data_IF_788760966776
#
_entry.id   IF_788760966776
#
_cell.length_a   1.000
_cell.length_b   1.000
_cell.length_c   1.000
_cell.angle_alpha   90.00
_cell.angle_beta   90.00
_cell.angle_gamma   90.00
#
_symmetry.space_group_name_H-M   'P 1'
#
loop_
_entity.id
_entity.type
_entity.pdbx_description
1 polymer ?
#
# COMPACT_ATOMS: atom_id res chain seq x y z
N UNK A 1 20.95 -11.91 16.57
CA UNK A 1 22.36 -12.38 15.62
C UNK A 1 21.87 -12.79 14.28
N UNK A 2 22.00 -11.88 13.49
CA UNK A 2 22.32 -12.36 11.72
C UNK A 2 23.26 -13.71 11.80
N UNK A 3 22.81 -14.91 12.13
CA UNK A 3 23.85 -16.20 11.53
C UNK A 3 24.62 -16.10 10.94
N UNK A 4 25.66 -16.69 11.30
CA UNK A 4 26.92 -16.88 10.59
C UNK A 4 26.53 -18.11 9.33
N UNK A 5 25.80 -17.64 8.43
CA UNK A 5 24.97 -18.21 7.21
C UNK A 5 26.10 -17.22 5.75
N UNK A 6 26.33 -17.37 5.23
CA UNK A 6 26.54 -16.69 3.57
C UNK A 6 26.26 -15.30 3.64
N UNK A 7 26.74 -14.60 3.50
CA UNK A 7 26.09 -13.21 3.35
C UNK A 7 25.12 -13.19 2.36
N UNK A 8 24.10 -12.46 2.63
CA UNK A 8 23.50 -11.62 1.62
C UNK A 8 23.59 -11.38 0.41
N UNK A 9 24.41 -12.07 -0.40
CA UNK A 9 25.52 -11.33 -1.57
C UNK A 9 24.57 -10.24 -2.46
N UNK A 10 25.17 -9.33 -2.18
CA UNK A 10 25.25 -7.49 -2.87
C UNK A 10 25.42 -6.78 -2.21
N UNK A 11 25.62 -6.71 -0.94
CA UNK A 11 26.38 -5.57 -0.15
C UNK A 11 27.27 -5.85 0.05
N UNK A 12 28.29 -4.52 -0.90
CA UNK A 12 29.81 -5.13 -1.62
C UNK A 12 30.45 -4.55 0.27
N UNK A 13 31.67 -5.01 0.33
CA UNK A 13 32.04 -5.09 1.50
C UNK A 13 32.18 -3.83 2.28
N UNK A 14 31.87 -3.49 3.38
CA UNK A 14 31.27 -2.12 4.25
C UNK A 14 30.44 -1.14 3.94
N UNK A 15 29.17 -1.42 3.18
CA UNK A 15 28.44 -0.64 3.24
C UNK A 15 27.37 -0.62 4.23
N UNK A 16 26.85 0.09 5.09
CA UNK A 16 26.12 0.07 6.10
C UNK A 16 24.72 -0.19 5.30
N UNK A 17 24.01 -1.14 6.20
CA UNK A 17 22.42 -1.80 5.33
C UNK A 17 21.36 -0.91 5.55
N UNK A 18 21.33 -0.17 6.48
CA UNK A 18 20.55 1.36 6.92
C UNK A 18 21.25 2.63 6.70
N UNK A 19 20.84 3.51 5.58
CA UNK A 19 21.11 4.85 5.91
C UNK A 19 20.11 5.81 6.06
N UNK A 20 21.11 6.67 7.00
CA UNK A 20 20.04 7.83 7.72
C UNK A 20 19.40 8.92 6.84
N UNK A 21 18.72 9.53 6.54
CA UNK A 21 17.51 9.95 5.59
C UNK A 21 17.55 11.26 6.11
N UNK A 22 17.58 11.69 7.64
CA UNK A 22 16.84 12.72 8.21
C UNK A 22 16.52 12.19 9.49
N UNK A 23 16.22 13.21 10.36
CA UNK A 23 15.37 13.39 11.84
C UNK A 23 14.45 13.79 11.83
N UNK A 24 13.71 13.33 13.11
CA UNK A 24 12.36 13.96 12.85
C UNK A 24 12.17 14.25 14.78
N UNK A 25 10.98 14.73 15.13
CA UNK A 25 11.06 14.52 16.72
C UNK A 25 10.57 13.29 17.39
N UNK A 26 10.59 12.36 16.55
CA UNK A 26 10.70 10.58 16.86
C UNK A 26 11.92 10.66 16.91
N UNK A 27 12.70 10.74 16.66
CA UNK A 27 14.12 10.03 16.45
C UNK A 27 14.70 10.23 14.81
N UNK A 28 15.94 9.39 14.78
CA UNK A 28 16.18 9.32 13.14
C UNK A 28 15.54 8.55 12.20
N UNK A 29 15.54 8.94 11.21
CA UNK A 29 15.00 8.23 9.97
C UNK A 29 16.34 7.48 9.21
N UNK A 30 15.87 6.46 8.95
CA UNK A 30 16.31 5.75 8.06
C UNK A 30 15.89 4.88 6.69
N UNK A 31 16.47 4.84 5.59
CA UNK A 31 16.21 3.82 4.47
C UNK A 31 16.70 2.28 4.54
N UNK A 32 16.62 1.72 3.70
CA UNK A 32 17.33 0.41 3.31
C UNK A 32 18.33 1.30 2.31
N UNK A 33 20.04 0.77 2.37
CA UNK A 33 20.25 0.95 1.31
C UNK A 33 20.57 0.78 0.13
N UNK A 34 21.19 1.24 -0.73
CA UNK A 34 20.20 1.60 -2.09
C UNK A 34 21.86 0.52 -3.21
N UNK A 35 21.57 -0.23 -4.69
CA UNK A 35 23.09 -0.59 -4.99
C UNK A 35 23.10 0.67 -6.27
N UNK A 36 24.50 0.64 -6.56
CA UNK A 36 24.58 1.83 -7.69
C UNK A 36 23.59 2.34 -8.64
N UNK A 37 22.26 1.42 -8.94
CA UNK A 37 21.56 1.62 -9.95
C UNK A 37 20.25 2.26 -9.08
N UNK A 38 20.41 2.25 -8.13
CA UNK A 38 18.93 2.71 -7.04
C UNK A 38 18.22 1.53 -6.41
N UNK A 39 18.61 0.63 -6.98
CA UNK A 39 18.03 -1.06 -6.70
C UNK A 39 18.03 -1.40 -5.02
N UNK A 40 17.46 -2.08 -4.23
CA UNK A 40 17.28 -2.15 -3.09
C UNK A 40 18.36 -3.63 -2.79
N UNK A 41 19.54 -2.99 -2.15
CA UNK A 41 20.53 -3.98 -1.48
C UNK A 41 20.65 -5.64 -1.78
N UNK A 42 19.17 -5.55 -1.05
CA UNK A 42 18.36 -6.95 -0.56
C UNK A 42 17.34 -7.55 -1.86
N UNK A 43 17.73 -7.14 -3.19
CA UNK A 43 17.05 -7.90 -4.33
C UNK A 43 18.32 -8.76 -5.12
N UNK A 44 18.01 -9.28 -5.60
CA UNK A 44 19.28 -11.10 -6.22
C UNK A 44 18.51 -10.15 -7.83
N UNK A 45 19.55 -10.68 -8.62
CA UNK A 45 20.14 -10.54 -10.21
C UNK A 45 18.58 -10.61 -11.27
N UNK A 46 17.71 -11.24 -10.15
CA UNK A 46 16.42 -11.54 -10.88
C UNK A 46 15.41 -10.23 -10.48
N UNK A 47 15.42 -9.55 -9.32
CA UNK A 47 14.51 -8.49 -9.06
C UNK A 47 14.38 -9.29 -7.36
N UNK A 48 14.28 -10.38 -7.07
CA UNK A 48 13.80 -11.07 -5.82
C UNK A 48 14.18 -10.43 -4.42
N UNK A 49 13.65 -10.35 -3.67
CA UNK A 49 14.21 -10.00 -2.54
C UNK A 49 14.81 -11.25 -1.18
N UNK A 50 15.81 -11.04 -1.11
CA UNK A 50 16.54 -12.05 -0.62
C UNK A 50 15.95 -12.51 0.83
N UNK A 51 15.79 -10.98 1.54
CA UNK A 51 14.94 -11.02 3.03
C UNK A 51 14.03 -12.19 2.79
N UNK A 52 12.98 -11.84 1.60
CA UNK A 52 11.76 -12.75 1.56
C UNK A 52 12.19 -14.24 1.27
N UNK A 53 12.78 -14.34 0.58
CA UNK A 53 13.73 -15.60 -0.12
C UNK A 53 14.07 -16.81 1.04
N UNK A 54 15.25 -16.22 1.78
CA UNK A 54 15.60 -16.86 3.17
C UNK A 54 14.43 -17.06 4.58
N UNK A 55 13.72 -15.82 4.94
CA UNK A 55 13.00 -15.81 6.40
C UNK A 55 11.71 -15.64 5.95
N UNK A 56 11.36 -15.41 4.64
CA UNK A 56 9.75 -15.27 4.43
C UNK A 56 9.59 -13.77 4.84
N UNK A 57 7.68 -13.51 4.12
CA UNK A 57 7.18 -12.24 4.61
C UNK A 57 7.39 -11.47 5.91
N UNK A 58 7.74 -12.14 6.66
CA UNK A 58 7.33 -11.67 8.23
C UNK A 58 8.88 -11.01 8.63
N UNK A 59 9.77 -11.03 7.92
CA UNK A 59 11.01 -11.04 8.31
C UNK A 59 11.98 -9.31 7.21
N UNK A 60 10.36 -8.95 6.72
CA UNK A 60 10.84 -8.18 5.74
C UNK A 60 10.49 -6.99 6.40
N UNK A 61 11.12 -5.60 6.21
CA UNK A 61 10.74 -4.43 7.39
C UNK A 61 9.82 -4.09 6.84
N UNK A 62 8.74 -3.43 7.61
CA UNK A 62 7.61 -3.23 7.87
C UNK A 62 7.02 -2.28 6.03
N UNK A 63 7.92 -1.05 6.01
CA UNK A 63 7.91 -1.14 4.68
C UNK A 63 7.58 -1.35 3.01
N UNK A 64 8.29 -2.51 3.76
CA UNK A 64 8.66 -3.87 2.14
C UNK A 64 6.64 -5.02 2.58
N UNK A 65 6.23 -4.94 3.80
CA UNK A 65 5.32 -5.75 4.01
C UNK A 65 4.29 -4.54 3.41
N UNK A 66 4.21 -3.63 3.19
CA UNK A 66 3.28 -2.49 2.63
C UNK A 66 2.57 -2.33 2.04
N UNK A 67 3.77 -3.04 0.96
CA UNK A 67 4.13 -2.32 -0.59
C UNK A 67 3.01 -4.06 -1.13
N UNK A 68 2.53 -3.92 -1.70
CA UNK A 68 2.15 -2.86 -2.63
C UNK A 68 0.36 -1.77 -2.07
N UNK A 69 0.29 -2.62 -0.97
CA UNK A 69 -0.85 -1.94 -0.67
C UNK A 69 -0.65 -0.40 -0.12
N UNK A 70 -2.36 0.38 -0.30
CA UNK A 70 -2.73 1.75 0.65
C UNK A 70 -3.47 1.56 1.32
N UNK A 71 -3.36 2.13 2.09
CA UNK A 71 -4.08 2.18 3.54
C UNK A 71 -5.05 3.76 3.86
N UNK A 72 -6.41 3.52 3.44
CA UNK A 72 -6.93 4.70 3.91
C UNK A 72 -8.26 4.34 4.67
N UNK A 73 -7.78 5.21 5.91
CA UNK A 73 -8.73 5.80 7.19
C UNK A 73 -10.32 5.60 6.83
N UNK A 74 -11.07 5.24 6.86
CA UNK A 74 -12.60 5.50 6.47
C UNK A 74 -13.67 5.35 7.38
N UNK A 75 -13.71 6.15 8.40
CA UNK A 75 -14.41 5.70 9.32
C UNK A 75 -14.31 5.02 10.35
N UNK A 76 -14.81 4.04 10.82
CA UNK A 76 -14.07 3.07 11.77
C UNK A 76 -13.58 2.03 11.20
N UNK A 77 -13.66 1.81 9.50
CA UNK A 77 -12.92 0.87 8.72
C UNK A 77 -12.00 1.60 8.00
N UNK A 78 -10.97 0.43 7.27
CA UNK A 78 -9.50 0.92 6.42
C UNK A 78 -10.06 0.54 5.24
N UNK A 79 -9.82 1.21 3.85
CA UNK A 79 -10.09 0.90 2.63
C UNK A 79 -8.54 0.42 2.59
N UNK A 80 -8.59 -0.28 1.54
CA UNK A 80 -7.40 -0.73 1.00
C UNK A 80 -7.17 -0.72 -0.42
N UNK A 81 -6.32 -0.05 -0.78
CA UNK A 81 -6.33 0.27 -2.30
C UNK A 81 -4.58 -0.45 -2.90
N UNK A 82 -4.89 -0.92 -3.84
CA UNK A 82 -3.00 -1.18 -4.54
C UNK A 82 -2.22 -0.02 -5.31
N UNK A 83 -0.98 0.06 -5.19
CA UNK A 83 -0.18 1.00 -5.86
C UNK A 83 0.26 0.66 -7.31
N UNK A 84 -0.96 0.69 -8.27
CA UNK A 84 -0.10 0.55 -9.85
C UNK A 84 1.45 0.98 -9.90
N UNK A 85 1.98 1.73 -9.36
CA UNK A 85 3.72 0.89 -9.39
C UNK A 85 4.29 -0.29 -9.35
N UNK A 86 3.58 -1.13 -9.08
CA UNK A 86 3.72 -2.42 -8.87
C UNK A 86 3.51 -3.13 -10.18
N UNK A 87 4.65 -3.66 -10.35
CA UNK A 87 4.58 -4.49 -12.10
C UNK A 87 3.52 -5.51 -12.05
N UNK A 88 3.37 -6.14 -10.61
CA UNK A 88 2.18 -7.53 -10.86
C UNK A 88 1.16 -6.61 -10.48
N UNK A 89 0.73 -6.03 -9.99
CA UNK A 89 -0.93 -4.81 -9.75
C UNK A 89 -1.34 -4.46 -11.30
N UNK A 90 -0.43 -4.12 -12.30
CA UNK A 90 -0.77 -3.44 -13.38
C UNK A 90 -0.71 -4.68 -14.10
N UNK A 91 0.09 -6.12 -14.10
CA UNK A 91 -0.53 -7.14 -14.74
C UNK A 91 -1.43 -8.21 -14.13
N UNK A 92 -2.29 -7.22 -13.15
CA UNK A 92 -3.38 -8.51 -12.56
C UNK A 92 -2.51 -9.85 -12.05
N UNK A 93 -1.75 -10.18 -11.79
CA UNK A 93 -0.86 -10.87 -11.28
C UNK A 93 -1.43 -11.15 -9.61
N UNK A 94 -1.80 -12.61 -9.43
CA UNK A 94 -1.39 -12.50 -7.94
C UNK A 94 -3.07 -13.09 -7.73
N UNK A 95 -3.07 -13.22 -6.23
CA UNK A 95 -4.64 -13.49 -5.69
C UNK A 95 -5.41 -12.16 -5.28
N UNK A 96 -6.36 -12.57 -5.46
CA UNK A 96 -7.34 -11.02 -5.34
C UNK A 96 -7.03 -10.75 -3.84
N UNK A 97 -7.10 -9.62 -3.85
CA UNK A 97 -7.22 -8.93 -1.96
C UNK A 97 -8.07 -9.33 -0.98
N UNK A 98 -9.47 -9.73 -1.50
CA UNK A 98 -10.23 -10.48 -0.87
C UNK A 98 -9.74 -11.33 0.31
N UNK A 99 -9.21 -12.03 -0.46
CA UNK A 99 -8.20 -13.37 -0.27
C UNK A 99 -7.14 -13.50 0.51
N UNK A 100 -6.76 -12.03 0.93
CA UNK A 100 -5.49 -11.99 1.70
C UNK A 100 -5.87 -11.15 2.74
N UNK A 101 -7.44 -10.78 3.16
CA UNK A 101 -7.54 -9.88 4.53
C UNK A 101 -7.19 -10.12 5.55
N UNK A 102 -7.04 -11.74 6.14
CA UNK A 102 -6.04 -11.75 7.30
C UNK A 102 -4.84 -11.71 7.21
N UNK A 103 -3.63 -11.50 6.53
CA UNK A 103 -2.83 -10.98 6.36
C UNK A 103 -2.52 -9.36 6.61
N UNK A 104 -3.26 -8.58 5.34
CA UNK A 104 -3.77 -7.58 5.71
C UNK A 104 -4.06 -6.91 6.31
N UNK A 105 -5.09 -7.55 7.57
CA UNK A 105 -5.41 -6.83 8.91
C UNK A 105 -4.09 -6.84 10.11
N UNK A 106 -3.21 -7.91 9.86
CA UNK A 106 -2.31 -8.13 10.31
C UNK A 106 -1.12 -6.70 10.22
N UNK A 107 -1.06 -6.49 8.39
CA UNK A 107 0.31 -5.19 8.26
C UNK A 107 -0.89 -3.78 8.50
N UNK A 108 -2.19 -3.75 8.90
CA UNK A 108 -2.92 -2.63 9.38
C UNK A 108 -2.27 -1.99 10.33
N UNK A 109 -2.93 -3.54 11.41
CA UNK A 109 -2.38 -3.43 12.98
C UNK A 109 -1.25 -2.58 13.30
N UNK A 110 -0.34 -3.07 12.46
CA UNK A 110 1.36 -2.37 12.84
C UNK A 110 1.25 -1.43 11.90
N UNK A 111 0.98 -0.50 10.79
CA UNK A 111 0.81 0.74 10.73
C UNK A 111 0.01 1.91 10.81
N UNK A 112 -1.23 1.23 11.23
CA UNK A 112 -2.18 2.34 11.75
C UNK A 112 -2.36 2.59 13.54
N UNK A 113 -2.10 3.66 14.10
CA UNK A 113 -1.94 3.42 15.33
C UNK A 113 -3.04 3.44 15.99
N UNK A 114 -3.40 2.58 17.29
CA UNK A 114 -4.88 2.13 17.84
C UNK A 114 -6.09 3.49 18.07
N UNK A 115 -5.28 4.81 18.09
CA UNK A 115 -5.67 6.20 18.37
C UNK A 115 -5.16 7.14 16.76
N UNK A 116 -5.27 6.80 15.61
CA UNK A 116 -5.40 7.62 14.94
C UNK A 116 -6.70 8.41 14.39
N UNK A 117 -6.80 9.64 14.60
CA UNK A 117 -7.79 10.39 14.42
C UNK A 117 -8.49 10.34 13.40
N UNK A 118 -9.51 9.69 12.74
CA UNK A 118 -10.29 9.49 11.36
C UNK A 118 -9.87 11.08 10.88
N UNK A 119 -9.42 11.09 9.56
CA UNK A 119 -9.68 12.09 8.76
C UNK A 119 -11.42 12.54 8.60
N UNK A 120 -11.96 13.33 8.76
CA UNK A 120 -12.84 13.59 8.10
C UNK A 120 -13.12 13.08 6.57
N UNK A 121 -15.00 12.61 6.18
CA UNK A 121 -15.60 12.35 4.94
C UNK A 121 -14.78 13.64 4.17
N UNK A 122 -14.28 13.02 2.46
CA UNK A 122 -13.82 14.07 1.68
C UNK A 122 -15.11 14.56 1.37
N UNK A 123 -15.75 15.98 0.90
CA UNK A 123 -16.16 16.60 0.15
C UNK A 123 -17.47 16.23 -1.06
N UNK A 124 -18.42 15.72 -0.88
CA UNK A 124 -19.07 14.91 -1.86
C UNK A 124 -18.96 16.21 -3.42
N UNK A 125 -19.10 17.67 -2.63
CA UNK A 125 -19.43 18.65 -4.24
C UNK A 125 -18.07 19.99 -2.98
N UNK A 126 -18.33 20.74 -4.21
CA UNK A 126 -17.58 21.80 -2.90
C UNK A 126 -18.36 22.87 -1.93
N UNK A 127 -19.75 22.12 -1.95
CA UNK A 127 -20.61 22.77 -0.71
C UNK A 127 -20.84 21.50 -0.19
N UNK A 128 -20.55 20.32 -0.31
CA UNK A 128 -21.66 19.32 0.28
C UNK A 128 -20.87 18.29 0.87
N UNK A 129 -20.82 18.29 2.21
CA UNK A 129 -19.65 17.18 2.96
C UNK A 129 -20.89 16.14 3.59
N UNK A 130 -20.65 15.09 3.46
CA UNK A 130 -21.16 14.07 4.11
C UNK A 130 -20.45 13.11 5.67
N UNK A 131 -21.39 12.87 5.90
CA UNK A 131 -21.09 11.75 7.00
C UNK A 131 -19.83 10.60 6.42
N UNK A 132 -19.07 10.12 7.11
CA UNK A 132 -18.12 8.46 6.08
C UNK A 132 -19.62 7.60 6.01
N UNK A 133 -20.03 7.53 6.87
CA UNK A 133 -21.57 6.26 6.82
C UNK A 133 -22.27 6.60 5.44
N UNK A 134 -22.41 7.71 5.20
CA UNK A 134 -23.30 8.24 3.73
C UNK A 134 -22.46 8.25 2.79
N UNK A 135 -20.62 9.09 3.01
CA UNK A 135 -20.02 9.00 1.55
C UNK A 135 -19.75 7.36 1.37
N UNK A 136 -19.64 6.30 2.27
CA UNK A 136 -19.01 5.25 1.82
C UNK A 136 -20.69 4.52 1.16
N UNK A 137 -21.70 5.16 1.09
CA UNK A 137 -22.99 4.08 0.50
C UNK A 137 -22.84 4.72 -1.07
N UNK A 138 -21.80 5.86 -1.20
CA UNK A 138 -22.50 6.68 -2.05
C UNK A 138 -20.68 5.81 -2.99
N UNK A 139 -20.06 5.44 -2.49
CA UNK A 139 -18.87 4.46 -3.13
C UNK A 139 -19.27 3.43 -3.54
N UNK A 140 -20.01 2.73 -2.49
CA UNK A 140 -20.21 1.40 -2.88
C UNK A 140 -21.74 1.18 -3.78
N UNK A 141 -22.21 2.47 -3.89
CA UNK A 141 -23.37 2.88 -5.00
C UNK A 141 -22.98 3.11 -6.75
N UNK A 142 -21.51 3.79 -6.38
CA UNK A 142 -20.49 3.91 -7.73
C UNK A 142 -19.61 2.52 -8.43
N UNK A 143 -19.29 1.81 -6.99
CA UNK A 143 -18.98 0.63 -7.44
C UNK A 143 -19.78 -0.24 -7.88
N UNK A 144 -20.85 -0.88 -7.87
CA UNK A 144 -22.09 -1.29 -8.20
C UNK A 144 -21.96 -0.65 -9.48
N UNK A 145 -22.29 0.44 -10.16
CA UNK A 145 -22.18 0.81 -11.11
C UNK A 145 -21.55 0.64 -12.03
N UNK A 146 -19.92 0.92 -11.66
CA UNK A 146 -18.94 0.33 -12.74
C UNK A 146 -19.15 -1.09 -12.77
N UNK A 147 -19.03 -2.07 -12.21
CA UNK A 147 -19.67 -3.58 -11.80
C UNK A 147 -20.53 -3.71 -12.86
N UNK A 148 -21.14 -3.34 -12.84
CA UNK A 148 -22.76 -3.84 -13.51
C UNK A 148 -22.82 -3.45 -14.79
N UNK A 149 -22.28 -2.59 -15.45
CA UNK A 149 -22.00 -1.97 -16.80
C UNK A 149 -21.48 -2.85 -18.11
N UNK A 150 -21.68 -3.01 -18.88
CA UNK A 150 -20.82 -3.67 -20.22
C UNK A 150 -20.24 -2.46 -20.76
N UNK A 151 -20.56 -1.46 -20.30
CA UNK A 151 -20.11 0.03 -21.10
C UNK A 151 -19.16 0.45 -21.36
N UNK A 152 -18.41 1.44 -22.43
CA UNK A 152 -16.96 1.57 -22.41
C UNK A 152 -16.91 2.61 -21.18
N UNK A 153 -15.85 2.39 -20.65
CA UNK A 153 -15.23 2.94 -19.09
C UNK A 153 -16.05 4.37 -19.31
N UNK A 154 -15.47 5.45 -20.34
CA UNK A 154 -15.95 6.89 -20.52
C UNK A 154 -17.09 7.18 -20.44
N UNK A 155 -18.00 6.33 -21.04
CA UNK A 155 -19.49 6.67 -20.88
C UNK A 155 -19.97 6.63 -19.25
N UNK A 156 -19.53 5.46 -19.07
CA UNK A 156 -19.72 4.83 -17.33
C UNK A 156 -19.02 6.02 -16.57
N UNK A 157 -18.02 6.78 -16.73
CA UNK A 157 -17.30 8.02 -15.89
C UNK A 157 -18.45 9.20 -16.08
N UNK A 158 -18.76 9.81 -17.14
CA UNK A 158 -19.78 10.34 -17.49
C UNK A 158 -21.28 10.50 -16.67
N UNK A 159 -21.80 9.46 -16.86
CA UNK A 159 -22.70 8.98 -16.33
C UNK A 159 -22.77 9.01 -14.63
N UNK A 160 -21.44 8.68 -13.93
CA UNK A 160 -21.15 8.33 -12.70
C UNK A 160 -21.27 10.03 -11.94
N UNK A 161 -20.43 11.01 -13.28
CA UNK A 161 -20.32 12.68 -12.70
C UNK A 161 -21.89 13.01 -13.02
N UNK A 162 -22.52 12.80 -13.77
CA UNK A 162 -23.77 13.15 -13.77
C UNK A 162 -24.94 12.90 -12.44
N UNK A 163 -24.76 11.52 -11.97
CA UNK A 163 -25.33 11.36 -11.31
C UNK A 163 -25.06 12.01 -9.75
N UNK A 164 -23.70 12.08 -9.63
CA UNK A 164 -23.86 12.72 -8.39
C UNK A 164 -24.01 14.14 -8.63
N UNK A 165 -24.37 14.93 -9.76
CA UNK A 165 -24.52 16.40 -9.62
C UNK A 165 -25.89 16.47 -9.81
N UNK A 166 -26.72 15.60 -9.61
CA UNK A 166 -28.94 15.73 -9.25
C UNK A 166 -28.61 15.25 -7.69
#
# INVERSE_FOLDING_TARGET
PWGAGKPLGGNPAGQPVFVKIGFSPMGNRYRLAHQADGACIFLDEKGLCRIHAKFGEPAKPLACQVYPYAFHPAGNDVAVSLRFSCPSVVSNLGQPVSQQSAAIRKIVEQVLPKRHKTPPAPPLTARETLGWPDTLKVVDSLDQFFASSDTRFLINLLRAVAWVEL
#
